data_IF_490167535740
#
_entry.id   IF_490167535740
#
_cell.length_a   1.000
_cell.length_b   1.000
_cell.length_c   1.000
_cell.angle_alpha   90.00
_cell.angle_beta   90.00
_cell.angle_gamma   90.00
#
_symmetry.space_group_name_H-M   'P 1'
#
loop_
_entity.id
_entity.type
_entity.pdbx_description
1 polymer ?
#
# COMPACT_ATOMS: atom_id res chain seq x y z
N UNK A 1 9.97 11.00 -24.73
CA UNK A 1 9.65 10.98 -23.72
C UNK A 1 10.71 12.45 -22.76
N UNK A 2 9.77 13.25 -22.35
CA UNK A 2 10.32 14.69 -21.83
C UNK A 2 11.43 15.18 -21.48
N UNK A 3 11.91 16.18 -21.98
CA UNK A 3 13.06 16.70 -21.39
C UNK A 3 12.47 17.22 -20.13
N UNK A 4 11.63 17.72 -19.70
CA UNK A 4 11.33 18.58 -18.99
C UNK A 4 11.42 17.25 -16.93
N UNK A 5 11.56 16.65 -17.63
CA UNK A 5 10.44 15.23 -16.91
C UNK A 5 12.14 14.68 -16.47
N UNK A 6 13.09 14.22 -17.34
CA UNK A 6 14.40 14.63 -17.01
C UNK A 6 15.11 14.98 -16.25
N UNK A 7 14.84 16.52 -16.61
CA UNK A 7 15.71 17.39 -15.75
C UNK A 7 14.98 17.35 -14.26
N UNK A 8 14.14 17.65 -13.91
CA UNK A 8 13.23 17.51 -12.40
C UNK A 8 14.05 16.09 -12.30
N UNK A 9 14.09 14.92 -12.77
CA UNK A 9 14.61 13.72 -12.07
C UNK A 9 16.45 13.58 -11.37
N UNK A 10 17.00 14.67 -12.49
CA UNK A 10 18.48 14.79 -12.06
C UNK A 10 18.42 15.57 -10.91
N UNK A 11 17.79 16.78 -10.76
CA UNK A 11 18.10 18.27 -10.21
C UNK A 11 17.07 17.20 -8.53
N UNK A 12 16.53 16.41 -8.76
CA UNK A 12 16.09 15.52 -7.33
C UNK A 12 16.90 14.58 -6.65
N UNK A 13 17.36 13.85 -7.25
CA UNK A 13 18.72 13.30 -7.00
C UNK A 13 19.74 13.82 -6.70
N UNK A 14 20.25 14.78 -7.45
CA UNK A 14 21.24 15.62 -6.65
C UNK A 14 21.10 16.30 -5.40
N UNK A 15 19.94 16.67 -5.49
CA UNK A 15 19.38 16.97 -3.92
C UNK A 15 19.58 16.11 -3.03
N UNK A 16 18.98 15.04 -2.98
CA UNK A 16 19.11 13.85 -1.98
C UNK A 16 20.44 13.56 -1.89
N UNK A 17 21.13 13.28 -2.89
CA UNK A 17 22.78 13.35 -2.80
C UNK A 17 23.34 14.29 -1.67
N UNK A 18 22.71 15.60 -1.99
CA UNK A 18 23.65 16.61 -1.68
C UNK A 18 23.15 16.37 0.06
N UNK A 19 21.68 16.29 0.20
CA UNK A 19 20.97 16.32 1.83
C UNK A 19 22.04 15.29 2.40
N UNK A 20 22.19 13.96 2.08
CA UNK A 20 22.89 12.27 2.70
C UNK A 20 24.62 13.16 2.61
N UNK A 21 25.43 13.92 2.09
CA UNK A 21 26.23 13.99 2.45
C UNK A 21 26.70 15.12 3.19
N UNK A 22 25.82 16.49 3.51
CA UNK A 22 25.48 17.08 4.44
C UNK A 22 25.40 16.79 6.38
N UNK A 23 24.49 15.62 5.76
CA UNK A 23 24.23 14.90 7.36
C UNK A 23 25.19 14.23 7.40
N UNK A 24 26.16 13.80 6.49
CA UNK A 24 27.11 13.15 7.27
C UNK A 24 28.92 13.82 7.41
N UNK A 25 28.60 15.10 7.27
CA UNK A 25 29.37 15.76 7.67
C UNK A 25 30.59 16.22 6.08
N UNK A 26 30.68 15.48 5.12
CA UNK A 26 31.18 15.40 3.97
C UNK A 26 30.92 16.61 3.05
N UNK A 27 32.60 16.88 3.01
CA UNK A 27 32.73 17.71 1.89
C UNK A 27 32.73 17.69 0.47
N UNK A 28 32.56 18.29 -0.61
CA UNK A 28 32.44 17.88 -2.24
C UNK A 28 33.40 16.94 -2.43
N UNK A 29 34.49 17.78 -2.02
CA UNK A 29 35.97 16.92 -2.26
C UNK A 29 35.97 15.91 -1.45
N UNK A 30 35.07 15.38 -0.17
CA UNK A 30 35.63 13.74 0.03
C UNK A 30 34.39 13.03 -0.51
N UNK A 31 33.53 13.57 -1.02
CA UNK A 31 32.67 12.22 -1.86
C UNK A 31 33.09 12.45 -3.27
N UNK A 32 33.43 13.69 -3.77
CA UNK A 32 34.01 13.28 -5.47
C UNK A 32 35.05 12.35 -5.32
N UNK A 33 36.25 12.69 -4.65
CA UNK A 33 36.86 11.25 -4.71
C UNK A 33 36.34 9.68 -4.05
N UNK A 34 35.61 9.95 -3.33
CA UNK A 34 35.15 8.60 -3.42
C UNK A 34 34.04 7.84 -4.83
N UNK A 35 33.91 8.67 -5.62
CA UNK A 35 33.08 7.98 -6.85
C UNK A 35 33.72 8.54 -7.50
N UNK A 36 35.10 8.52 -7.63
CA UNK A 36 36.31 8.44 -8.51
C UNK A 36 35.78 10.09 -10.13
N UNK A 37 35.64 11.22 -9.18
CA UNK A 37 35.06 12.29 -9.81
C UNK A 37 35.92 13.70 -9.58
N UNK A 38 36.47 14.61 -10.00
CA UNK A 38 36.73 15.99 -9.86
C UNK A 38 35.57 16.57 -8.96
N UNK A 39 36.08 17.42 -8.20
CA UNK A 39 35.10 18.21 -7.14
C UNK A 39 34.52 19.68 -8.15
N UNK A 40 34.75 19.67 -9.19
CA UNK A 40 34.06 20.63 -10.26
C UNK A 40 33.03 20.00 -10.64
N UNK A 41 33.48 18.57 -11.56
CA UNK A 41 32.29 18.02 -11.96
C UNK A 41 31.34 17.49 -11.09
N UNK A 42 32.04 16.92 -9.64
CA UNK A 42 30.65 16.89 -8.69
C UNK A 42 29.68 17.92 -8.20
N UNK A 43 30.40 19.35 -8.10
CA UNK A 43 30.00 20.28 -7.92
C UNK A 43 28.61 20.69 -9.21
N UNK A 44 28.76 20.37 -10.20
CA UNK A 44 28.12 20.58 -10.73
C UNK A 44 26.73 19.85 -11.26
N UNK A 45 27.49 18.60 -10.87
CA UNK A 45 25.99 17.66 -10.52
C UNK A 45 24.96 17.79 -9.84
N UNK A 46 25.72 18.32 -8.34
CA UNK A 46 25.09 18.67 -7.04
C UNK A 46 23.83 19.79 -7.61
N UNK A 47 23.92 20.69 -8.27
CA UNK A 47 23.53 21.99 -9.08
C UNK A 47 22.58 21.68 -10.02
N UNK A 48 22.42 20.07 -10.32
CA UNK A 48 22.00 19.76 -11.39
C UNK A 48 22.05 19.68 -12.94
N UNK A 49 23.65 20.46 -13.01
CA UNK A 49 23.85 20.25 -14.49
C UNK A 49 24.44 19.42 -14.78
N UNK A 50 24.73 17.97 -14.35
CA UNK A 50 24.75 16.64 -15.16
C UNK A 50 24.23 16.02 -14.31
N UNK A 51 24.68 14.41 -14.18
CA UNK A 51 24.18 13.28 -14.10
C UNK A 51 25.03 12.39 -13.92
N UNK A 52 25.38 11.33 -12.76
CA UNK A 52 25.98 10.21 -12.64
C UNK A 52 26.09 9.11 -13.40
N UNK A 53 27.18 8.77 -13.86
CA UNK A 53 26.63 6.96 -14.17
C UNK A 53 25.94 6.40 -13.35
N UNK A 54 25.75 5.21 -14.21
CA UNK A 54 24.91 3.99 -12.88
C UNK A 54 25.81 3.64 -11.76
N UNK A 55 27.69 3.22 -12.66
CA UNK A 55 28.50 2.69 -11.73
C UNK A 55 28.47 3.80 -9.94
N UNK A 56 28.53 5.55 -10.71
CA UNK A 56 28.89 5.86 -9.49
C UNK A 56 27.69 6.14 -9.01
N UNK A 57 26.35 6.25 -9.27
CA UNK A 57 25.09 6.20 -8.66
C UNK A 57 25.30 4.63 -7.64
N UNK A 58 25.56 3.42 -7.89
CA UNK A 58 25.97 2.38 -7.45
C UNK A 58 26.58 2.46 -6.20
N UNK A 59 27.95 3.71 -6.42
CA UNK A 59 29.02 3.44 -5.22
C UNK A 59 28.23 4.51 -4.34
N UNK A 60 27.31 5.45 -4.85
CA UNK A 60 26.65 6.18 -4.05
C UNK A 60 25.82 6.03 -2.66
N UNK A 61 24.88 4.53 -3.27
CA UNK A 61 24.00 3.91 -2.25
C UNK A 61 24.83 2.69 -1.77
N UNK A 62 25.89 2.28 -2.04
CA UNK A 62 27.01 1.65 -1.16
C UNK A 62 27.90 2.54 0.10
N UNK A 63 28.69 3.76 -0.61
CA UNK A 63 28.93 4.95 0.58
C UNK A 63 27.82 4.95 1.64
N UNK A 64 26.62 5.47 1.44
CA UNK A 64 25.71 6.00 2.40
C UNK A 64 24.81 4.81 2.97
N UNK A 65 25.12 3.45 2.47
CA UNK A 65 24.07 2.48 3.12
C UNK A 65 22.74 2.68 2.78
N UNK A 66 22.08 3.59 1.39
CA UNK A 66 20.88 3.82 1.22
C UNK A 66 20.36 2.61 0.06
N UNK A 67 19.08 2.45 0.49
CA UNK A 67 18.56 1.54 -0.52
C UNK A 67 18.42 2.16 -2.08
N UNK A 68 18.08 1.54 -3.26
CA UNK A 68 17.78 2.86 -4.18
C UNK A 68 16.13 3.28 -4.30
N UNK A 69 15.26 2.39 -3.46
CA UNK A 69 14.02 3.08 -3.01
C UNK A 69 14.13 4.71 -2.40
N UNK A 70 15.17 5.04 -1.36
CA UNK A 70 15.28 6.27 -1.33
C UNK A 70 15.40 7.68 -2.38
N UNK A 71 15.83 6.85 -3.89
CA UNK A 71 16.22 7.87 -4.58
C UNK A 71 15.17 7.69 -5.56
N UNK A 72 14.03 7.03 -5.48
CA UNK A 72 12.65 6.91 -6.13
C UNK A 72 12.82 8.06 -6.47
N UNK A 73 12.84 8.89 -7.67
CA UNK A 73 12.22 9.92 -8.48
C UNK A 73 10.99 9.38 -9.07
N UNK A 74 9.96 9.66 -8.49
CA UNK A 74 8.73 10.08 -8.66
C UNK A 74 7.86 10.54 -8.27
N UNK A 75 6.81 11.34 -8.52
CA UNK A 75 6.49 12.54 -7.67
C UNK A 75 5.49 11.78 -6.16
N UNK A 76 5.95 10.75 -5.80
CA UNK A 76 6.13 9.86 -4.90
C UNK A 76 6.51 10.71 -3.83
N UNK A 77 5.86 11.45 -3.12
CA UNK A 77 5.82 11.79 -1.94
C UNK A 77 5.39 10.30 -1.10
N UNK A 78 5.62 10.11 0.42
CA UNK A 78 5.73 8.98 1.31
C UNK A 78 4.02 8.57 1.11
N UNK A 79 3.08 9.35 0.15
CA UNK A 79 1.84 9.54 0.43
C UNK A 79 1.28 8.53 -0.52
N UNK A 80 2.02 8.47 -1.66
CA UNK A 80 1.51 8.01 -2.96
C UNK A 80 1.68 6.53 -2.95
N UNK A 81 2.47 5.84 -2.02
CA UNK A 81 2.63 4.32 -2.72
C UNK A 81 1.51 3.97 -1.60
N UNK A 82 1.11 4.27 -0.52
CA UNK A 82 0.08 4.15 0.58
C UNK A 82 -1.54 4.65 -0.28
N UNK A 83 -1.54 5.51 -1.18
CA UNK A 83 -2.77 6.01 -1.97
C UNK A 83 -2.70 4.84 -3.23
N UNK A 84 -2.16 4.45 -3.57
CA UNK A 84 -1.76 3.28 -4.60
C UNK A 84 -2.29 1.50 -3.50
N UNK A 85 -1.36 1.47 -2.69
CA UNK A 85 -2.12 0.14 -2.28
C UNK A 85 -3.70 0.41 -1.51
N UNK A 86 -4.05 1.89 -1.19
CA UNK A 86 -5.58 1.73 -0.41
C UNK A 86 -6.37 1.65 -2.28
N UNK A 87 -5.98 2.40 -3.36
CA UNK A 87 -7.04 2.27 -4.25
C UNK A 87 -6.78 1.02 -4.80
N UNK A 88 -5.71 -0.02 -4.65
CA UNK A 88 -5.97 -1.32 -5.01
C UNK A 88 -6.67 -2.25 -4.17
N UNK A 89 -6.75 -1.70 -2.80
CA UNK A 89 -7.51 -3.09 -1.80
C UNK A 89 -8.79 -2.88 -1.66
N UNK A 90 -9.30 -1.36 -2.06
CA UNK A 90 -10.88 -1.61 -2.24
C UNK A 90 -11.31 0.19 -2.34
N UNK A 91 -10.53 1.04 -1.32
CA UNK A 91 -10.64 2.42 -1.55
C UNK A 91 -10.52 3.02 -3.62
N UNK A 92 -11.42 2.20 -4.69
CA UNK A 92 -11.66 2.94 -5.82
C UNK A 92 -11.35 4.07 -6.15
N UNK A 93 -12.34 4.68 -5.18
CA UNK A 93 -12.26 6.22 -5.20
C UNK A 93 -10.84 7.29 -5.14
N UNK A 94 -10.05 7.04 -4.67
CA UNK A 94 -8.31 6.97 -4.81
C UNK A 94 -8.16 6.93 -6.25
N UNK A 95 -7.18 7.82 -7.08
CA UNK A 95 -6.75 8.05 -7.81
C UNK A 95 -5.47 7.40 -8.40
N UNK A 96 -5.52 5.84 -8.72
CA UNK A 96 -4.59 5.01 -8.90
C UNK A 96 -3.45 5.67 -9.84
N UNK A 97 -2.09 5.69 -9.52
CA UNK A 97 -1.26 6.13 -10.13
C UNK A 97 -0.10 4.83 -10.74
N UNK A 98 -0.36 5.10 -12.09
CA UNK A 98 0.52 3.92 -13.01
C UNK A 98 2.32 3.98 -12.64
N UNK A 99 2.55 5.20 -12.35
CA UNK A 99 4.15 5.28 -12.22
C UNK A 99 4.56 4.64 -10.82
N UNK A 100 3.67 4.29 -10.44
CA UNK A 100 4.08 3.90 -8.70
C UNK A 100 4.02 2.44 -8.62
N UNK A 101 5.55 2.03 -8.92
CA UNK A 101 5.59 0.35 -7.83
C UNK A 101 4.69 -0.23 -7.35
N UNK A 102 4.10 -1.24 -7.35
CA UNK A 102 3.75 -2.27 -5.90
C UNK A 102 4.78 -2.32 -4.55
N UNK A 103 4.46 -1.48 -3.18
CA UNK A 103 5.39 -1.89 -2.37
C UNK A 103 4.58 -3.50 -1.75
N UNK A 104 5.85 -4.47 -1.62
CA UNK A 104 5.53 -5.94 -1.10
C UNK A 104 5.38 -5.73 0.65
N UNK A 105 6.04 -4.15 1.09
CA UNK A 105 5.07 -3.68 2.58
C UNK A 105 3.63 -3.87 2.60
N UNK A 106 3.34 -2.98 1.48
CA UNK A 106 1.83 -2.66 1.74
C UNK A 106 0.93 -3.41 0.72
N UNK A 107 1.08 -4.96 0.61
CA UNK A 107 0.98 -5.96 -0.13
C UNK A 107 -0.73 -6.39 0.01
N UNK A 108 -0.74 -6.32 1.76
CA UNK A 108 -1.83 -6.77 2.09
C UNK A 108 -2.63 -5.75 3.07
N UNK A 109 -4.07 -5.81 3.16
CA UNK A 109 -4.70 -5.38 3.44
C UNK A 109 -4.45 -4.54 4.95
N UNK A 110 -4.12 -5.41 5.59
CA UNK A 110 -3.50 -5.47 7.21
C UNK A 110 -2.49 -4.71 7.53
N UNK A 111 -1.64 -4.62 6.52
CA UNK A 111 -0.46 -3.89 6.41
C UNK A 111 -0.85 -2.65 6.41
N UNK A 112 -1.65 -1.96 5.09
CA UNK A 112 -1.74 -0.98 4.40
C UNK A 112 -2.69 -0.11 6.45
N UNK A 113 -3.61 -0.58 6.70
CA UNK A 113 -4.22 -0.37 7.90
C UNK A 113 -3.26 -0.34 8.92
N UNK A 114 -2.14 -0.96 9.33
CA UNK A 114 -1.09 -0.41 10.14
C UNK A 114 -0.11 0.85 9.40
N UNK A 115 0.04 0.65 8.40
CA UNK A 115 0.96 1.66 7.80
C UNK A 115 0.30 3.13 7.86
N UNK A 116 -1.02 2.87 7.81
CA UNK A 116 -2.43 4.41 7.97
C UNK A 116 -2.28 5.09 9.25
N UNK A 117 -2.60 4.03 10.20
CA UNK A 117 -3.10 4.66 11.44
C UNK A 117 -1.62 4.73 11.95
N UNK A 118 -0.85 4.14 12.18
CA UNK A 118 0.55 4.65 12.68
C UNK A 118 1.36 6.33 12.12
N UNK A 119 1.39 6.12 10.74
CA UNK A 119 1.74 7.44 10.32
C UNK A 119 0.91 8.67 10.23
N UNK A 120 -0.39 8.28 10.39
CA UNK A 120 -1.38 9.36 10.30
C UNK A 120 -1.03 10.56 9.66
N UNK A 121 -0.71 10.87 8.91
CA UNK A 121 0.17 11.75 7.68
C UNK A 121 -0.98 12.30 6.71
N UNK A 122 -2.99 11.84 6.93
CA UNK A 122 -3.14 12.49 5.71
C UNK A 122 -5.18 11.46 6.19
N UNK A 123 -5.57 12.77 6.38
CA UNK A 123 -7.43 12.56 6.96
C UNK A 123 -7.57 11.34 6.11
N UNK A 124 -7.66 11.97 4.59
CA UNK A 124 -7.91 11.04 3.33
C UNK A 124 -7.89 9.84 3.18
N UNK A 125 -6.71 9.22 3.93
CA UNK A 125 -6.08 8.29 4.06
C UNK A 125 -6.64 7.43 4.93
N UNK A 126 -7.01 7.71 6.05
CA UNK A 126 -7.40 7.54 7.26
C UNK A 126 -8.58 7.24 6.90
N UNK A 127 -9.45 7.77 6.25
CA UNK A 127 -11.54 7.57 6.03
C UNK A 127 -11.12 6.45 5.23
N UNK A 128 -10.27 6.27 4.00
CA UNK A 128 -10.30 5.34 3.10
C UNK A 128 -10.13 4.15 3.59
N UNK A 129 -9.65 4.06 4.70
CA UNK A 129 -9.36 2.69 5.36
C UNK A 129 -10.77 1.67 5.81
N UNK A 130 -11.82 2.58 5.64
CA UNK A 130 -13.24 1.60 5.84
C UNK A 130 -13.54 0.94 4.86
N UNK A 131 -13.70 1.04 3.08
CA UNK A 131 -13.91 0.36 2.29
C UNK A 131 -13.07 -0.50 2.38
N UNK A 132 -11.59 -0.44 2.28
CA UNK A 132 -10.57 -1.24 2.42
C UNK A 132 -10.36 -2.24 3.51
N UNK A 133 -11.31 -2.12 4.86
CA UNK A 133 -11.32 -3.00 5.50
C UNK A 133 -12.62 -4.04 5.20
N UNK A 134 -13.98 -3.03 4.40
CA UNK A 134 -15.08 -3.66 4.34
C UNK A 134 -14.59 -4.51 3.42
N UNK A 135 -14.05 -4.32 2.36
CA UNK A 135 -13.65 -5.13 0.95
C UNK A 135 -12.82 -6.40 1.49
N UNK A 136 -11.90 -6.70 2.34
CA UNK A 136 -11.22 -7.29 2.49
C UNK A 136 -11.27 -8.01 3.97
N UNK A 137 -12.40 -7.90 4.52
CA UNK A 137 -12.56 -8.32 6.00
C UNK A 137 -12.78 -9.58 6.56
N UNK A 138 -12.91 -10.93 4.89
CA UNK A 138 -12.51 -12.16 5.45
C UNK A 138 -11.37 -12.33 5.47
N UNK A 139 -10.17 -11.38 5.04
CA UNK A 139 -8.44 -11.57 4.60
C UNK A 139 -7.83 -10.50 6.25
N UNK A 140 -8.61 -9.99 6.54
CA UNK A 140 -7.72 -9.51 7.68
C UNK A 140 -8.17 -10.30 9.21
N UNK A 141 -7.00 -10.41 9.85
CA UNK A 141 -7.20 -10.45 11.17
C UNK A 141 -7.21 -9.99 12.07
N UNK A 142 -8.21 -9.17 12.56
CA UNK A 142 -8.23 -7.67 13.59
C UNK A 142 -7.82 -8.23 14.72
N UNK A 143 -8.01 -9.73 15.13
CA UNK A 143 -7.06 -9.75 16.38
C UNK A 143 -5.89 -9.60 16.80
N UNK A 144 -5.29 -9.84 15.47
CA UNK A 144 -3.58 -10.12 15.14
C UNK A 144 -2.71 -8.39 15.05
N UNK A 145 -4.31 -7.95 14.24
CA UNK A 145 -3.90 -6.57 14.33
C UNK A 145 -3.71 -5.50 15.34
N UNK A 146 -4.69 -5.76 15.90
CA UNK A 146 -5.20 -5.43 17.76
C UNK A 146 -3.41 -5.61 18.41
N UNK A 147 -3.27 -7.07 18.31
CA UNK A 147 -1.88 -7.05 19.07
C UNK A 147 -0.75 -6.22 18.60
N UNK A 148 -0.53 -5.90 17.38
CA UNK A 148 0.31 -5.28 17.07
C UNK A 148 0.35 -3.67 17.37
N UNK A 149 -1.16 -3.51 17.55
CA UNK A 149 -1.17 -2.32 17.92
C UNK A 149 -0.70 -1.86 19.49
N UNK A 150 -1.08 -2.88 20.11
CA UNK A 150 -1.10 -3.01 22.10
C UNK A 150 0.30 -3.14 22.11
N UNK A 151 1.49 -3.28 21.11
CA UNK A 151 2.97 -3.42 21.81
C UNK A 151 3.20 -1.88 21.32
N UNK A 152 2.40 -1.13 20.58
CA UNK A 152 2.85 0.26 20.29
C UNK A 152 2.22 1.39 21.47
N UNK A 153 0.54 0.55 21.84
CA UNK A 153 0.28 1.56 23.17
C UNK A 153 -0.66 2.25 22.05
N UNK A 154 -1.31 1.91 20.94
CA UNK A 154 -2.10 2.63 19.92
C UNK A 154 -3.50 1.52 19.53
N UNK A 155 -3.61 1.02 20.24
CA UNK A 155 -4.53 -0.14 20.39
C UNK A 155 -5.89 0.24 19.74
N UNK A 156 -6.18 1.77 20.74
CA UNK A 156 -7.39 2.57 20.23
C UNK A 156 -7.66 3.18 19.35
N UNK A 157 -6.50 3.38 18.09
CA UNK A 157 -6.86 3.79 16.81
C UNK A 157 -7.86 2.97 16.03
N UNK A 158 -7.42 1.52 16.36
CA UNK A 158 -7.68 0.31 15.45
C UNK A 158 -9.31 0.24 15.68
N UNK A 159 -9.71 0.42 17.22
CA UNK A 159 -10.79 0.45 17.84
C UNK A 159 -11.79 1.23 17.18
N UNK A 160 -11.28 2.88 16.96
CA UNK A 160 -11.79 3.88 16.71
C UNK A 160 -11.95 3.98 15.43
N UNK A 161 -11.25 3.05 14.52
CA UNK A 161 -11.38 2.92 13.09
C UNK A 161 -12.09 1.77 12.77
N UNK A 162 -12.72 1.12 13.76
CA UNK A 162 -13.65 -0.03 13.43
C UNK A 162 -14.76 0.04 13.73
N UNK A 163 -14.97 1.13 14.81
CA UNK A 163 -15.89 1.44 15.27
C UNK A 163 -16.80 2.68 14.03
N UNK A 164 -15.93 3.61 14.17
CA UNK A 164 -16.23 4.34 12.35
C UNK A 164 -16.89 3.71 11.43
N UNK A 165 -15.83 2.55 10.97
CA UNK A 165 -16.17 2.14 9.64
C UNK A 165 -17.42 0.83 9.92
N UNK A 166 -18.07 0.75 11.34
CA UNK A 166 -18.98 -0.16 11.40
C UNK A 166 -19.88 0.44 11.26
N UNK A 167 -19.89 1.92 12.21
CA UNK A 167 -21.55 2.82 11.63
C UNK A 167 -21.78 3.14 10.55
N UNK A 168 -20.32 3.56 9.33
CA UNK A 168 -20.49 3.99 8.19
C UNK A 168 -21.49 2.33 6.91
N UNK A 169 -21.19 1.06 7.85
CA UNK A 169 -21.76 -0.21 6.84
C UNK A 169 -22.75 -0.16 7.59
N UNK A 170 -23.10 0.42 8.97
CA UNK A 170 -24.78 0.18 9.06
C UNK A 170 -25.55 1.46 8.73
N UNK A 171 -25.03 2.37 8.31
CA UNK A 171 -25.60 3.57 7.54
C UNK A 171 -26.31 3.28 6.20
N UNK A 172 -24.66 2.80 5.30
CA UNK A 172 -25.24 2.09 3.74
C UNK A 172 -26.10 0.73 3.94
N UNK A 173 -26.22 -0.13 4.79
CA UNK A 173 -26.95 -1.03 4.66
C UNK A 173 -28.76 -0.63 5.15
N UNK A 174 -28.50 0.35 5.37
CA UNK A 174 -29.90 1.04 6.23
C UNK A 174 -30.53 1.80 4.78
N UNK A 175 -29.77 2.34 3.47
CA UNK A 175 -30.08 2.91 2.58
C UNK A 175 -30.75 1.56 1.51
N UNK A 176 -29.93 0.42 1.64
CA UNK A 176 -30.27 -0.59 0.94
C UNK A 176 -29.53 -0.62 -0.38
N UNK A 177 -28.72 -1.57 -0.34
CA UNK A 177 -27.40 -2.26 -1.46
C UNK A 177 -28.07 -3.45 -2.58
N UNK A 178 -27.25 -3.42 -3.22
CA UNK A 178 -27.77 -4.37 -4.25
C UNK A 178 -26.91 -5.82 -3.39
N UNK A 179 -27.87 -6.91 -3.73
CA UNK A 179 -27.66 -8.19 -3.15
C UNK A 179 -26.37 -8.77 -2.75
N UNK A 180 -25.29 -8.75 -3.84
CA UNK A 180 -23.65 -8.73 -3.47
C UNK A 180 -23.30 -8.28 -2.54
N UNK A 181 -23.20 -6.63 -2.81
CA UNK A 181 -22.76 -5.63 -1.98
C UNK A 181 -23.08 -5.84 -0.35
N UNK A 182 -24.77 -5.67 -0.32
CA UNK A 182 -25.34 -6.61 1.08
C UNK A 182 -24.71 -7.65 1.39
N UNK A 183 -24.54 -8.52 1.36
CA UNK A 183 -24.03 -9.79 1.61
C UNK A 183 -22.64 -9.24 2.30
N UNK A 184 -21.71 -8.57 2.02
CA UNK A 184 -20.92 -8.42 1.95
C UNK A 184 -20.38 -7.46 3.38
N UNK A 185 -21.43 -6.29 3.11
CA UNK A 185 -21.66 -5.18 4.09
C UNK A 185 -22.10 -5.96 4.95
N UNK A 186 -22.96 -6.79 5.30
CA UNK A 186 -23.92 -8.07 6.59
C UNK A 186 -22.15 -8.32 7.03
N UNK A 187 -21.80 -9.10 6.31
CA UNK A 187 -20.13 -9.64 6.90
C UNK A 187 -19.61 -8.72 7.48
N UNK A 188 -19.24 -7.90 6.66
CA UNK A 188 -18.33 -6.87 8.11
C UNK A 188 -18.94 -6.07 8.68
N UNK A 189 -20.44 -6.01 8.58
CA UNK A 189 -21.00 -5.32 10.48
C UNK A 189 -20.84 -6.54 10.95
N UNK A 190 -20.95 -7.74 11.21
CA UNK A 190 -21.45 -8.85 11.87
C UNK A 190 -19.33 -9.10 12.59
N UNK A 191 -18.36 -9.11 12.00
CA UNK A 191 -17.37 -9.27 12.12
C UNK A 191 -16.54 -8.31 13.02
N UNK A 192 -16.74 -6.88 12.47
CA UNK A 192 -16.34 -5.94 13.21
C UNK A 192 -17.06 -5.55 14.55
N UNK A 193 -18.19 -5.98 14.28
CA UNK A 193 -19.39 -5.57 15.74
C UNK A 193 -18.87 -6.97 16.82
N UNK A 194 -18.36 -7.82 16.50
CA UNK A 194 -18.37 -9.19 17.56
C UNK A 194 -16.39 -8.93 17.84
N UNK A 195 -15.53 -8.26 17.11
CA UNK A 195 -14.30 -7.51 17.20
C UNK A 195 -14.30 -6.93 18.37
N UNK A 196 -15.63 -5.87 18.31
CA UNK A 196 -15.23 -4.60 19.71
C UNK A 196 -15.99 -5.08 20.29
N UNK A 197 -17.43 -6.11 20.50
CA UNK A 197 -17.82 -6.56 21.91
C UNK A 197 -16.80 -7.68 22.55
N UNK A 198 -15.75 -8.32 21.96
CA UNK A 198 -14.59 -8.80 22.51
C UNK A 198 -13.59 -7.95 22.78
N UNK A 199 -13.53 -6.68 22.67
CA UNK A 199 -12.45 -5.86 23.53
C UNK A 199 -12.33 -5.88 24.85
N UNK A 200 -11.47 -5.82 25.40
CA UNK A 200 -11.67 -5.23 26.68
C UNK A 200 -11.65 -3.19 27.20
N UNK A 201 -13.08 -3.48 27.46
CA UNK A 201 -13.05 -1.74 27.24
C UNK A 201 -13.01 -1.04 29.01
N UNK A 202 -11.49 -0.73 28.63
CA UNK A 202 -11.29 -0.15 30.00
C UNK A 202 -11.44 1.42 30.31
N UNK A 203 -12.74 1.60 30.61
CA UNK A 203 -13.14 2.76 30.98
C UNK A 203 -11.99 3.69 31.97
N UNK A 204 -11.11 3.21 33.04
CA UNK A 204 -9.99 3.76 33.38
C UNK A 204 -9.48 4.89 33.12
N UNK A 205 -9.23 4.19 31.84
CA UNK A 205 -7.89 5.02 30.92
C UNK A 205 -8.55 6.61 30.65
N UNK A 206 -9.54 6.67 30.41
CA UNK A 206 -10.64 7.73 30.06
C UNK A 206 -10.27 9.28 30.87
N UNK A 207 -9.90 9.22 31.98
CA UNK A 207 -9.75 10.43 32.72
C UNK A 207 -8.29 10.99 32.77
N UNK A 208 -7.59 10.59 32.58
CA UNK A 208 -5.90 11.10 31.94
C UNK A 208 -6.22 11.98 30.63
N UNK A 209 -5.31 13.42 30.73
CA UNK A 209 -4.60 13.88 29.85
C UNK A 209 -3.53 13.11 29.09
N UNK A 210 -2.79 12.60 30.08
CA UNK A 210 -1.72 11.76 29.16
C UNK A 210 -2.58 10.52 28.45
N UNK A 211 -3.45 10.24 28.41
CA UNK A 211 -4.35 9.43 27.95
C UNK A 211 -4.51 9.55 26.35
N UNK A 212 -4.51 11.11 26.16
CA UNK A 212 -5.21 11.63 24.44
C UNK A 212 -4.26 11.27 23.58
N UNK A 213 -5.01 10.49 22.46
CA UNK A 213 -4.11 10.23 21.19
C UNK A 213 -4.65 11.14 20.16
N UNK A 214 -3.33 12.03 19.78
CA UNK A 214 -3.37 12.52 18.60
C UNK A 214 -3.08 12.57 17.28
N UNK A 215 -4.36 12.16 16.70
CA UNK A 215 -4.21 11.13 15.33
C UNK A 215 -3.91 12.17 14.28
N UNK A 216 -4.16 13.65 14.43
CA UNK A 216 -3.86 14.92 13.27
C UNK A 216 -2.66 15.98 13.52
N UNK A 217 -1.58 14.89 12.87
CA UNK A 217 -0.03 15.59 13.02
C UNK A 217 -0.63 16.82 12.57
N UNK A 218 -1.11 17.72 12.01
CA UNK A 218 -1.80 19.35 12.15
C UNK A 218 -1.91 20.23 13.31
N UNK A 219 -2.37 19.29 14.29
CA UNK A 219 -2.48 19.64 15.91
C UNK A 219 -1.04 19.92 16.44
N UNK A 220 -0.72 21.88 16.44
CA UNK A 220 0.50 21.95 16.46
C UNK A 220 0.22 22.71 18.07
N UNK A 221 -0.98 23.39 18.15
CA UNK A 221 -0.88 24.54 19.54
C UNK A 221 -2.06 23.97 20.64
N UNK A 222 -2.01 23.81 22.00
CA UNK A 222 -3.18 24.08 22.53
C UNK A 222 -4.72 24.05 22.10
N UNK A 223 -4.24 25.84 21.45
CA UNK A 223 -5.63 26.21 20.75
C UNK A 223 -6.44 25.47 19.92
N UNK A 224 -6.02 24.97 19.10
CA UNK A 224 -6.08 23.95 18.29
C UNK A 224 -6.69 22.51 18.89
N UNK A 225 -5.85 22.16 19.59
CA UNK A 225 -6.24 21.05 20.12
C UNK A 225 -7.72 21.18 21.16
N UNK A 226 -8.08 22.28 21.74
CA UNK A 226 -9.20 22.55 22.13
C UNK A 226 -10.61 22.68 21.73
N UNK A 227 -9.93 22.92 20.76
CA UNK A 227 -11.17 23.49 18.92
C UNK A 227 -11.76 22.08 18.24
N UNK A 228 -10.76 20.94 18.61
CA UNK A 228 -10.61 19.64 17.85
C UNK A 228 -11.58 19.21 19.20
N UNK A 229 -11.15 19.20 20.45
CA UNK A 229 -11.76 18.99 21.48
C UNK A 229 -13.28 18.85 21.69
N UNK A 230 -13.97 20.07 21.32
CA UNK A 230 -15.11 20.86 21.66
C UNK A 230 -16.01 20.38 20.22
N UNK A 231 -15.07 19.89 19.18
CA UNK A 231 -16.31 19.23 17.65
C UNK A 231 -15.71 17.75 17.64
N UNK A 232 -14.90 17.47 18.49
CA UNK A 232 -15.09 15.61 18.93
C UNK A 232 -16.49 15.00 18.73
N UNK A 233 -16.22 13.67 17.88
CA UNK A 233 -17.43 12.60 17.64
C UNK A 233 -17.64 12.03 18.84
N UNK A 234 -18.89 11.55 19.11
CA UNK A 234 -18.87 10.70 20.55
C UNK A 234 -18.05 9.80 20.52
N UNK A 235 -17.55 8.79 19.21
CA UNK A 235 -16.78 7.46 19.11
C UNK A 235 -15.40 8.32 19.53
N UNK A 236 -14.69 9.60 18.81
CA UNK A 236 -13.88 9.87 19.18
C UNK A 236 -13.52 9.91 20.52
N UNK A 237 -14.79 10.34 21.01
CA UNK A 237 -14.60 10.79 22.97
C UNK A 237 -14.16 9.42 23.42
N UNK A 238 -15.12 8.83 22.69
CA UNK A 238 -15.27 6.95 23.94
C UNK A 238 -13.58 6.35 23.96
N UNK A 239 -12.89 6.32 22.90
CA UNK A 239 -11.59 5.91 22.18
C UNK A 239 -10.53 7.03 23.02
N UNK A 240 -10.51 7.83 23.10
CA UNK A 240 -9.90 9.24 23.95
C UNK A 240 -8.77 9.50 22.25
N UNK A 241 -9.61 9.64 21.18
CA UNK A 241 -8.70 9.97 19.74
C UNK A 241 -9.06 11.73 19.48
N UNK A 242 -8.05 12.16 19.53
CA UNK A 242 -8.05 14.15 19.12
C UNK A 242 -8.67 14.03 17.85
N UNK A 243 -9.17 14.28 16.74
CA UNK A 243 -9.01 14.45 15.23
C UNK A 243 -10.02 15.23 15.28
N UNK A 244 -10.18 16.07 14.07
CA UNK A 244 -11.13 16.66 13.26
C UNK A 244 -12.10 15.91 12.29
N UNK A 245 -12.04 14.64 11.96
CA UNK A 245 -12.51 13.27 11.08
C UNK A 245 -14.01 13.10 11.88
N UNK A 246 -14.93 13.23 11.47
CA UNK A 246 -15.95 12.74 12.04
C UNK A 246 -16.83 11.13 11.41
N UNK A 247 -17.81 10.79 11.79
CA UNK A 247 -18.35 9.81 11.57
C UNK A 247 -18.73 9.98 9.97
N UNK A 248 -18.87 10.72 9.30
CA UNK A 248 -19.60 10.97 7.95
C UNK A 248 -18.53 10.83 6.96
N UNK A 249 -16.96 11.47 7.58
CA UNK A 249 -16.55 11.17 6.44
C UNK A 249 -16.22 9.39 5.86
N UNK A 250 -16.48 8.97 6.70
CA UNK A 250 -16.00 6.95 6.74
C UNK A 250 -17.54 6.92 5.88
N UNK A 251 -18.58 7.28 6.00
CA UNK A 251 -19.94 7.01 4.90
C UNK A 251 -19.42 7.61 3.79
N UNK A 252 -18.80 8.88 3.81
CA UNK A 252 -18.57 9.51 2.77
C UNK A 252 -17.72 8.69 1.56
N UNK A 253 -16.34 8.72 2.07
CA UNK A 253 -14.92 7.37 1.64
C UNK A 253 -15.85 5.92 1.63
N UNK A 254 -16.70 5.67 2.01
CA UNK A 254 -17.66 4.32 1.50
C UNK A 254 -18.47 4.21 0.46
N UNK A 255 -19.14 5.37 0.48
CA UNK A 255 -20.23 5.74 -0.86
C UNK A 255 -19.85 6.07 -2.01
N UNK A 256 -18.15 6.94 -1.95
CA UNK A 256 -17.29 7.13 -2.87
C UNK A 256 -16.67 5.53 -3.83
N UNK A 257 -16.15 5.05 -2.87
CA UNK A 257 -15.71 3.76 -3.14
C UNK A 257 -16.68 2.70 -3.69
N UNK A 258 -18.02 2.58 -3.65
CA UNK A 258 -18.82 2.11 -4.20
C UNK A 258 -19.25 2.67 -5.13
N UNK A 259 -19.82 4.06 -5.70
CA UNK A 259 -19.89 4.34 -7.08
C UNK A 259 -18.65 4.49 -8.00
N UNK A 260 -17.41 4.08 -7.15
CA UNK A 260 -15.94 4.01 -8.35
C UNK A 260 -16.00 3.17 -8.74
N UNK A 261 -16.37 1.52 -7.75
CA UNK A 261 -16.64 0.33 -8.33
C UNK A 261 -17.73 -0.38 -9.42
N UNK A 262 -19.15 0.61 -9.44
CA UNK A 262 -19.90 0.59 -9.89
C UNK A 262 -20.14 1.20 -11.16
N UNK A 263 -18.97 2.02 -11.55
CA UNK A 263 -18.62 3.21 -12.81
C UNK A 263 -17.25 3.03 -13.00
N UNK A 264 -16.49 2.36 -13.04
CA UNK A 264 -14.46 2.22 -13.51
C UNK A 264 -14.59 3.13 -14.48
N UNK A 265 -13.73 4.03 -14.00
CA UNK A 265 -13.24 5.03 -15.66
C UNK A 265 -12.33 4.08 -16.40
N UNK A 266 -12.62 4.69 -17.62
CA UNK A 266 -12.60 3.84 -18.94
C UNK A 266 -11.88 3.44 -19.45
N UNK A 267 -10.44 3.83 -19.04
CA UNK A 267 -9.24 3.55 -18.82
C UNK A 267 -8.97 1.76 -18.68
N UNK A 268 -10.43 1.02 -17.82
CA UNK A 268 -9.92 0.02 -16.75
C UNK A 268 -10.55 -1.14 -17.71
N UNK A 269 -10.74 -0.31 -18.99
CA UNK A 269 -11.98 -1.74 -19.66
C UNK A 269 -10.95 -1.66 -21.06
N UNK A 270 -9.94 -3.05 -20.76
CA UNK A 270 -8.98 -3.40 -21.73
C UNK A 270 -10.27 -4.03 -22.66
N UNK A 271 -9.68 -3.61 -24.15
CA UNK A 271 -10.75 -4.67 -24.97
C UNK A 271 -9.70 -5.88 -24.85
N UNK A 272 -10.77 -6.81 -24.49
CA UNK A 272 -10.30 -8.35 -25.05
C UNK A 272 -10.75 -8.32 -26.09
N UNK A 273 -9.85 -7.86 -27.18
CA UNK A 273 -10.17 -7.88 -28.70
C UNK A 273 -10.55 -9.41 -28.91
N UNK A 274 -11.65 -9.43 -29.48
CA UNK A 274 -11.59 -10.72 -30.52
C UNK A 274 -10.24 -10.67 -31.09
N UNK A 275 -9.50 -11.60 -31.11
CA UNK A 275 -9.06 -11.99 -32.11
C UNK A 275 -9.81 -12.58 -33.37
N UNK A 276 -9.76 -11.66 -34.21
CA UNK A 276 -10.46 -12.38 -35.34
C UNK A 276 -9.72 -13.48 -35.78
N UNK A 277 -10.29 -14.42 -36.37
CA UNK A 277 -10.16 -15.62 -37.02
C UNK A 277 -9.63 -15.33 -38.34
N UNK A 278 -8.34 -14.92 -38.46
CA UNK A 278 -7.99 -14.43 -39.71
C UNK A 278 -8.05 -16.02 -41.41
N UNK A 279 -8.73 -16.19 -41.74
CA UNK A 279 -8.86 -17.57 -43.23
C UNK A 279 -7.73 -17.34 -43.32
N UNK A 280 -6.77 -18.38 -43.07
CA UNK A 280 -5.67 -19.23 -44.07
C UNK A 280 -6.19 -19.31 -45.60
N UNK A 281 -5.80 -18.58 -46.76
CA UNK A 281 -6.07 -19.23 -48.04
C UNK A 281 -5.83 -20.80 -48.25
N UNK A 282 -6.38 -21.49 -49.12
CA UNK A 282 -5.92 -22.61 -49.77
C UNK A 282 -5.37 -23.09 -50.36
N UNK A 283 -4.50 -23.63 -50.38
CA UNK A 283 -4.00 -24.00 -51.90
C UNK A 283 -3.57 -25.61 -52.02
N UNK A 284 -4.30 -26.20 -52.64
CA UNK A 284 -4.09 -27.53 -53.68
C UNK A 284 -2.94 -27.56 -54.08
N UNK A 285 -2.47 -28.89 -53.55
CA UNK A 285 -1.86 -30.21 -54.84
C UNK A 285 -1.19 -31.36 -53.60
N UNK A 286 -2.14 -32.11 -53.36
CA UNK A 286 -1.33 -33.73 -53.53
C UNK A 286 -0.14 -33.91 -54.35
N UNK A 287 0.40 -34.48 -54.78
CA UNK A 287 0.28 -36.25 -54.79
C UNK A 287 1.22 -37.12 -53.75
N UNK A 288 1.11 -38.29 -53.50
CA UNK A 288 1.29 -39.71 -53.04
C UNK A 288 2.33 -40.11 -53.32
N UNK A 289 2.96 -41.12 -52.45
CA UNK A 289 3.73 -42.34 -52.19
C UNK A 289 3.77 -42.80 -50.91
N UNK A 290 3.28 -43.84 -50.18
CA UNK A 290 4.06 -45.04 -49.84
C UNK A 290 5.50 -44.82 -49.20
N UNK A 291 4.94 -45.96 -47.97
CA UNK A 291 5.91 -46.59 -47.89
C UNK A 291 5.98 -46.99 -46.09
N UNK A 292 5.58 -47.81 -45.34
CA UNK A 292 5.45 -48.35 -43.96
C UNK A 292 7.20 -49.38 -44.07
N UNK A 293 7.71 -49.75 -43.40
CA UNK A 293 7.03 -50.64 -42.11
C UNK A 293 7.79 -50.42 -40.92
N UNK A 294 7.34 -51.21 -39.89
CA UNK A 294 7.81 -52.02 -38.55
C UNK A 294 8.33 -50.99 -37.20
N UNK A 295 7.33 -51.68 -36.53
CA UNK A 295 7.83 -51.51 -34.94
C UNK A 295 8.64 -53.16 -34.56
N UNK A 296 9.50 -52.73 -33.40
CA UNK A 296 8.92 -53.69 -32.50
C UNK A 296 9.38 -53.14 -30.73
N UNK A 297 8.18 -53.35 -30.00
CA UNK A 297 8.35 -53.42 -28.85
C UNK A 297 9.53 -53.81 -27.82
N UNK A 298 9.57 -53.43 -26.86
CA UNK A 298 10.07 -54.44 -25.63
C UNK A 298 9.92 -53.60 -24.47
N UNK A 299 9.31 -54.46 -23.43
CA UNK A 299 8.88 -54.42 -22.25
C UNK A 299 10.01 -54.34 -21.53
N UNK A 300 10.43 -53.59 -20.28
CA UNK A 300 10.76 -54.37 -18.67
C UNK A 300 10.65 -53.07 -18.06
N UNK A 301 10.10 -53.58 -16.85
CA UNK A 301 10.05 -54.01 -15.57
C UNK A 301 11.44 -53.60 -14.39
N UNK A 302 10.75 -52.23 -13.53
CA UNK A 302 11.04 -52.88 -12.04
C UNK A 302 12.53 -52.11 -11.44
N UNK A 303 12.31 -51.43 -10.33
CA UNK A 303 12.44 -51.66 -9.22
C UNK A 303 12.46 -50.78 -8.04
N UNK A 304 11.62 -51.00 -6.91
CA UNK A 304 11.90 -50.72 -5.87
C UNK A 304 13.04 -50.28 -5.12
N UNK A 305 13.42 -49.38 -4.29
CA UNK A 305 14.16 -49.51 -3.29
C UNK A 305 13.81 -48.28 -2.60
N UNK A 306 13.08 -48.38 -1.44
CA UNK A 306 13.18 -47.57 0.31
C UNK A 306 14.57 -47.17 0.38
N UNK A 307 14.69 -46.31 0.94
CA UNK A 307 15.47 -45.79 2.24
C UNK A 307 14.70 -44.50 3.15
N UNK A 308 14.55 -45.45 4.13
CA UNK A 308 14.31 -44.44 5.59
C UNK A 308 15.79 -44.03 5.90
N UNK A 309 15.92 -42.52 6.73
CA UNK A 309 16.68 -42.33 7.56
C UNK A 309 16.57 -41.40 8.14
N UNK A 310 15.78 -42.38 9.36
CA UNK A 310 15.71 -41.28 10.52
C UNK A 310 17.04 -40.63 11.17
N UNK A 311 17.25 -39.38 12.08
CA UNK A 311 18.19 -39.17 12.77
C UNK A 311 17.70 -37.94 14.03
N UNK A 312 17.12 -39.02 15.20
CA UNK A 312 17.37 -37.92 15.99
C UNK A 312 18.32 -37.11 16.51
N UNK A 313 17.90 -35.71 16.53
CA UNK A 313 18.96 -35.24 18.19
C UNK A 313 18.59 -34.19 18.84
N UNK A 314 18.73 -34.32 19.90
CA UNK A 314 18.21 -33.58 21.64
C UNK A 314 18.05 -32.16 21.53
#
# INVERSE_FOLDING_TARGET
MDTFKRNKARTEIARKIRALREERHWTQADLSKGLGLSQSRFSEIERGQGSFTAEQFLEVLRLFNVPVSHFAVGQNGPGSGIQNALARLGAIHLRHRSDVLPSERLGEAGDVVREVLLGAESPRHITSLAPVLVRNIDRINLNRLHAQFLEYGLERRLAWLVENTLMAVRDELSVGLPRKEAIQYGRAEFMLGAFLENLPFNRSRRNSVEALDILDTRILSEKKLQDVRNSTSTISDRWGIATALQPDDFIEALRASHVADSNPPARLRSPLGKVGAEKAPASDHLPSSSDAPDKPSTRNEGHRLLNQIDMDWD
#
